data_IF_079027571202
#
_entry.id   IF_079027571202
#
_cell.length_a   1.000
_cell.length_b   1.000
_cell.length_c   1.000
_cell.angle_alpha   90.00
_cell.angle_beta   90.00
_cell.angle_gamma   90.00
#
_symmetry.space_group_name_H-M   'P 1'
#
loop_
_entity.id
_entity.type
_entity.pdbx_description
1 polymer ?
#
# COMPACT_ATOMS: atom_id res chain seq x y z
N UNK A 1 -2.23 80.77 9.94
CA UNK A 1 -1.84 80.15 11.25
C UNK A 1 -0.65 78.67 10.65
N UNK A 2 0.14 78.81 10.34
CA UNK A 2 1.14 78.11 10.28
C UNK A 2 1.10 77.28 9.04
N UNK A 3 2.32 77.28 7.86
CA UNK A 3 3.29 77.78 7.81
C UNK A 3 4.29 75.96 7.70
N UNK A 4 4.53 75.58 6.31
CA UNK A 4 6.35 74.87 5.51
C UNK A 4 6.56 73.77 6.86
N UNK A 5 6.50 72.47 5.80
CA UNK A 5 7.78 72.43 4.97
C UNK A 5 7.43 70.95 4.23
N UNK A 6 7.90 70.73 2.71
CA UNK A 6 8.11 69.53 2.39
C UNK A 6 8.96 68.76 2.55
N UNK A 7 9.41 67.70 2.04
CA UNK A 7 10.79 66.84 1.69
C UNK A 7 10.71 65.28 1.36
N UNK A 8 11.48 64.84 0.18
CA UNK A 8 11.43 63.86 -0.70
C UNK A 8 11.38 62.63 -0.03
N UNK A 9 11.14 61.45 -0.71
CA UNK A 9 11.77 60.28 -1.42
C UNK A 9 12.76 59.30 -0.51
N UNK A 10 11.91 58.49 -0.27
CA UNK A 10 13.15 57.29 -0.33
C UNK A 10 12.23 55.80 0.00
N UNK A 11 11.69 54.70 -1.20
CA UNK A 11 12.54 53.68 -1.40
C UNK A 11 12.36 52.45 -0.54
N UNK A 12 10.97 51.89 -0.49
CA UNK A 12 11.32 50.93 0.37
C UNK A 12 11.90 49.63 -0.25
N UNK A 13 12.79 49.29 -0.81
CA UNK A 13 13.08 48.09 -1.26
C UNK A 13 12.84 46.91 -0.50
N UNK A 14 12.30 45.75 -1.46
CA UNK A 14 11.84 44.60 -0.96
C UNK A 14 13.55 43.57 -0.87
N UNK A 15 13.74 43.50 0.37
CA UNK A 15 14.94 42.77 0.97
C UNK A 15 14.53 41.52 0.89
N UNK A 16 15.04 40.60 0.21
CA UNK A 16 14.84 39.16 0.43
C UNK A 16 15.73 38.53 2.25
N UNK A 17 14.55 38.19 2.49
CA UNK A 17 15.11 37.25 4.24
C UNK A 17 16.45 35.84 3.15
N UNK A 18 17.48 36.46 2.92
CA UNK A 18 18.62 35.42 2.91
C UNK A 18 19.05 35.36 4.20
N UNK A 19 18.60 34.14 4.75
CA UNK A 19 18.77 33.46 5.66
C UNK A 19 20.70 32.91 5.55
N UNK A 20 21.21 34.09 6.30
CA UNK A 20 22.76 33.59 6.28
C UNK A 20 23.01 32.50 5.81
N UNK A 21 24.16 32.31 5.88
CA UNK A 21 25.44 30.84 5.53
C UNK A 21 26.16 31.53 6.86
N UNK A 22 25.92 30.50 7.95
CA UNK A 22 26.69 31.01 9.11
C UNK A 22 28.10 30.39 8.59
N UNK A 23 29.26 31.42 8.00
CA UNK A 23 30.46 31.15 8.65
C UNK A 23 31.16 30.36 9.28
N UNK A 24 31.48 29.40 9.68
CA UNK A 24 32.06 28.46 10.84
C UNK A 24 33.63 29.16 11.00
N UNK A 25 33.75 29.82 11.57
CA UNK A 25 34.98 30.70 12.62
C UNK A 25 35.94 29.48 12.30
N UNK A 26 37.31 29.98 11.66
CA UNK A 26 38.81 29.49 11.80
C UNK A 26 38.83 28.97 13.48
N UNK A 27 38.96 27.96 13.51
CA UNK A 27 39.83 26.62 14.63
C UNK A 27 41.30 26.74 14.01
N UNK A 28 42.21 27.25 15.26
CA UNK A 28 43.92 27.01 14.43
C UNK A 28 44.36 25.73 14.42
N UNK A 29 45.24 25.60 13.54
CA UNK A 29 45.62 24.72 13.24
C UNK A 29 46.42 23.25 14.56
N UNK A 30 46.11 22.12 14.22
CA UNK A 30 46.50 21.09 15.24
C UNK A 30 45.28 20.68 15.93
N UNK A 31 44.70 19.59 15.39
CA UNK A 31 43.88 18.33 16.14
C UNK A 31 44.27 17.45 14.43
N UNK A 32 44.39 16.17 14.72
CA UNK A 32 44.81 15.29 14.05
C UNK A 32 43.21 14.91 13.01
N UNK A 33 43.75 14.75 11.79
CA UNK A 33 42.46 14.83 10.79
C UNK A 33 41.74 13.02 11.16
N UNK A 34 40.28 13.42 12.20
CA UNK A 34 39.70 12.88 12.28
C UNK A 34 39.24 11.89 10.99
N UNK A 35 39.83 10.62 10.68
CA UNK A 35 39.17 9.88 9.70
C UNK A 35 37.75 9.81 8.80
N UNK A 36 37.79 10.83 7.64
CA UNK A 36 36.35 10.96 7.50
C UNK A 36 35.16 10.06 7.48
N UNK A 37 35.72 7.99 8.03
CA UNK A 37 34.57 7.48 7.85
C UNK A 37 34.08 7.41 9.36
N UNK A 38 35.48 8.10 10.42
CA UNK A 38 34.72 8.56 11.98
C UNK A 38 33.93 9.37 12.35
N UNK A 39 34.10 10.18 11.36
CA UNK A 39 32.78 11.74 11.10
C UNK A 39 31.84 11.33 10.35
N UNK A 40 31.90 10.37 9.63
CA UNK A 40 30.07 10.34 9.09
C UNK A 40 29.47 9.29 10.05
N UNK A 41 30.22 8.14 10.88
CA UNK A 41 30.37 7.02 12.17
C UNK A 41 29.39 7.85 13.35
N UNK A 42 30.06 8.95 13.55
CA UNK A 42 29.36 9.81 14.64
C UNK A 42 28.44 10.66 14.70
N UNK A 43 28.25 11.15 13.19
CA UNK A 43 26.66 11.75 12.98
C UNK A 43 26.01 10.92 12.56
N UNK A 44 26.37 9.69 12.29
CA UNK A 44 24.86 8.58 12.33
C UNK A 44 24.79 8.17 13.50
N UNK A 45 25.46 8.16 14.61
CA UNK A 45 25.08 7.42 15.55
C UNK A 45 24.41 8.41 16.66
N UNK A 46 24.96 9.77 16.73
CA UNK A 46 24.10 10.94 17.00
C UNK A 46 22.40 10.76 16.57
N UNK A 47 22.53 10.35 15.48
CA UNK A 47 20.75 10.14 14.95
C UNK A 47 20.31 9.00 15.51
N UNK A 48 20.98 7.86 15.03
CA UNK A 48 20.06 6.29 15.18
C UNK A 48 20.69 5.73 16.19
N UNK A 49 20.12 5.22 16.87
CA UNK A 49 20.31 3.69 18.01
C UNK A 49 21.12 3.01 16.93
N UNK A 50 22.55 2.32 18.12
CA UNK A 50 23.45 1.29 17.63
C UNK A 50 23.17 0.35 17.05
N UNK A 51 21.67 -0.12 17.69
CA UNK A 51 20.92 -0.94 16.51
C UNK A 51 20.44 -1.16 15.23
N UNK A 52 20.55 0.36 15.38
CA UNK A 52 20.06 0.86 13.57
C UNK A 52 21.11 0.65 13.00
N UNK A 53 22.35 1.01 13.38
CA UNK A 53 23.66 1.69 12.58
C UNK A 53 23.89 -0.39 12.45
N UNK A 54 24.02 -1.07 13.63
CA UNK A 54 24.25 -2.55 13.48
C UNK A 54 23.60 -3.41 12.06
N UNK A 55 21.99 -3.01 12.41
CA UNK A 55 21.00 -3.57 11.04
C UNK A 55 21.54 -2.86 9.60
N UNK A 56 22.62 -1.34 9.63
CA UNK A 56 22.53 -0.99 8.31
C UNK A 56 24.20 -1.87 8.15
N UNK A 57 24.79 -1.96 8.80
CA UNK A 57 26.64 -2.24 8.25
C UNK A 57 25.95 -3.42 8.12
N UNK A 58 24.93 -4.63 8.59
CA UNK A 58 24.61 -6.12 7.76
C UNK A 58 24.56 -6.13 6.59
N UNK A 59 23.99 -5.06 5.95
CA UNK A 59 23.66 -4.33 4.45
C UNK A 59 24.94 -3.83 3.68
N UNK A 60 25.21 -3.17 4.21
CA UNK A 60 26.02 -1.65 3.51
C UNK A 60 26.81 -1.06 4.69
N UNK A 61 28.24 -1.04 4.33
CA UNK A 61 29.53 0.11 5.05
C UNK A 61 28.78 1.20 5.11
N UNK A 62 27.92 1.73 5.50
CA UNK A 62 27.79 3.69 5.09
C UNK A 62 28.57 4.46 5.78
N UNK A 63 29.93 4.10 5.72
CA UNK A 63 31.31 4.89 5.45
C UNK A 63 31.48 4.89 3.86
N UNK A 64 31.53 4.16 3.23
CA UNK A 64 31.99 3.93 1.84
C UNK A 64 31.51 4.85 0.50
N UNK A 65 32.34 5.93 0.55
CA UNK A 65 31.57 6.80 -0.81
C UNK A 65 30.98 6.16 -2.31
N UNK A 66 30.70 5.19 -2.21
CA UNK A 66 29.35 4.77 -2.92
C UNK A 66 27.86 4.75 -1.82
N UNK A 67 28.13 5.06 -0.69
CA UNK A 67 26.83 5.29 0.00
C UNK A 67 26.45 6.56 0.21
N UNK A 68 25.43 7.23 -0.23
CA UNK A 68 24.72 8.67 0.41
C UNK A 68 23.86 8.45 1.27
N UNK A 69 23.76 9.09 2.33
CA UNK A 69 23.32 9.61 3.50
C UNK A 69 22.28 10.74 3.18
N UNK A 70 21.04 10.57 3.65
CA UNK A 70 20.33 11.94 3.15
C UNK A 70 19.36 12.20 4.44
N UNK A 71 18.81 13.36 4.92
CA UNK A 71 17.64 13.63 5.80
C UNK A 71 16.55 14.53 4.80
N UNK A 72 15.84 14.26 4.09
CA UNK A 72 15.25 14.74 2.97
C UNK A 72 14.00 13.98 2.51
N UNK A 73 13.11 15.49 2.58
CA UNK A 73 11.40 14.99 2.40
C UNK A 73 11.08 15.52 1.16
N UNK A 74 11.93 15.98 0.34
CA UNK A 74 10.76 16.70 -0.86
C UNK A 74 11.19 15.90 -2.18
N UNK A 75 10.75 15.38 -3.30
CA UNK A 75 11.37 14.99 -4.27
C UNK A 75 12.77 16.10 -4.86
N UNK A 76 12.41 17.52 -5.07
CA UNK A 76 13.23 18.53 -5.36
C UNK A 76 14.59 18.55 -4.82
N UNK A 77 15.17 18.05 -3.97
CA UNK A 77 16.18 17.98 -3.25
C UNK A 77 17.12 16.90 -4.13
N UNK A 78 16.35 16.00 -4.54
CA UNK A 78 16.66 14.57 -5.44
C UNK A 78 17.34 15.12 -6.71
N UNK A 79 18.74 15.56 -7.17
CA UNK A 79 19.32 15.99 -8.69
C UNK A 79 19.79 14.60 -8.78
N UNK A 80 19.54 14.13 -10.07
CA UNK A 80 20.37 13.06 -10.64
C UNK A 80 22.07 13.16 -10.88
N UNK A 81 22.47 14.39 -11.12
CA UNK A 81 23.94 15.13 -10.89
C UNK A 81 24.18 14.52 -9.62
N UNK A 82 24.06 14.18 -8.57
CA UNK A 82 24.79 14.50 -7.21
C UNK A 82 25.20 12.66 -6.74
N UNK A 83 24.32 11.85 -7.43
CA UNK A 83 24.25 10.21 -7.72
C UNK A 83 25.25 9.52 -8.16
N UNK A 84 26.29 10.14 -9.30
CA UNK A 84 26.44 9.22 -11.03
C UNK A 84 27.29 8.28 -10.28
N UNK A 85 27.94 8.45 -8.59
CA UNK A 85 28.97 7.24 -8.49
C UNK A 85 28.34 6.45 -6.88
N UNK A 86 26.62 6.59 -6.82
CA UNK A 86 26.28 6.41 -5.91
C UNK A 86 25.82 4.79 -6.23
N UNK A 87 25.94 3.94 -5.10
CA UNK A 87 25.15 2.54 -5.61
C UNK A 87 24.08 2.41 -4.17
N UNK A 88 24.34 2.96 -3.03
CA UNK A 88 23.37 2.67 -2.26
C UNK A 88 22.77 4.20 -1.41
N UNK A 89 21.74 4.43 -1.54
CA UNK A 89 20.68 5.77 -0.67
C UNK A 89 20.33 5.26 0.70
N UNK A 90 20.95 6.17 1.83
CA UNK A 90 19.87 5.86 2.96
C UNK A 90 19.91 7.08 3.24
N UNK A 91 18.34 7.19 3.38
CA UNK A 91 17.46 8.34 3.86
C UNK A 91 17.17 8.00 5.25
N UNK A 92 17.15 8.70 6.12
CA UNK A 92 16.99 8.44 7.34
C UNK A 92 15.97 9.09 8.10
N UNK A 93 15.43 10.16 7.02
CA UNK A 93 13.72 10.89 7.29
C UNK A 93 13.31 10.20 6.82
N UNK A 94 12.31 10.25 7.65
CA UNK A 94 11.04 9.53 8.17
C UNK A 94 10.07 9.57 6.93
N UNK A 95 10.02 8.47 6.34
CA UNK A 95 8.66 8.49 5.14
C UNK A 95 7.00 9.11 5.20
N UNK A 96 6.26 8.87 6.53
CA UNK A 96 5.10 9.61 7.17
C UNK A 96 5.75 11.32 6.74
N UNK A 97 6.38 11.44 6.67
CA UNK A 97 6.95 12.85 6.40
C UNK A 97 7.39 13.68 5.09
N UNK A 98 7.51 12.51 4.22
CA UNK A 98 8.25 13.22 3.04
C UNK A 98 6.42 13.48 2.23
N UNK A 99 6.85 14.33 1.24
CA UNK A 99 5.87 14.85 0.53
C UNK A 99 5.37 14.59 -0.53
N UNK A 100 4.42 13.82 -1.57
CA UNK A 100 4.32 13.13 -2.67
C UNK A 100 4.83 11.78 -2.72
N UNK A 101 4.82 11.27 -1.55
CA UNK A 101 5.97 9.62 -1.72
C UNK A 101 6.25 9.12 -2.70
N UNK A 102 4.99 8.70 -3.96
CA UNK A 102 5.58 8.37 -4.90
C UNK A 102 6.47 9.03 -6.19
N UNK A 103 6.58 9.95 -5.88
CA UNK A 103 6.90 11.25 -6.82
C UNK A 103 8.65 11.17 -5.97
N UNK A 104 9.01 10.92 -4.75
CA UNK A 104 10.12 11.15 -3.96
C UNK A 104 10.44 9.76 -4.42
N UNK A 105 9.85 8.65 -4.66
CA UNK A 105 9.97 7.13 -4.63
C UNK A 105 10.69 6.69 -6.07
N UNK A 106 9.92 7.27 -6.90
CA UNK A 106 9.98 7.62 -8.05
C UNK A 106 12.04 8.12 -8.60
N UNK A 107 11.69 9.48 -8.08
CA UNK A 107 13.36 10.27 -8.13
C UNK A 107 14.10 9.53 -7.63
N UNK A 108 13.81 8.69 -6.32
CA UNK A 108 15.02 7.68 -5.81
C UNK A 108 15.41 6.56 -6.60
N UNK A 109 14.49 6.22 -7.03
CA UNK A 109 14.73 4.92 -8.39
C UNK A 109 15.71 6.00 -9.76
N UNK A 110 15.12 6.71 -9.88
CA UNK A 110 16.11 7.47 -11.30
C UNK A 110 17.84 7.73 -10.84
N UNK A 111 17.53 7.96 -9.49
CA UNK A 111 19.21 8.65 -8.86
C UNK A 111 19.99 7.48 -8.87
N UNK A 112 19.47 6.02 -8.93
CA UNK A 112 19.81 4.86 -8.76
C UNK A 112 20.37 4.48 -9.79
N UNK A 113 21.80 3.31 -10.22
CA UNK A 113 21.75 2.57 -10.96
C UNK A 113 21.20 1.57 -10.43
N UNK A 114 21.07 0.51 -11.34
CA UNK A 114 19.97 -1.29 -11.84
C UNK A 114 21.22 -1.37 -10.41
N UNK A 115 20.66 -2.50 -9.34
CA UNK A 115 21.03 -2.96 -8.77
C UNK A 115 21.34 -2.18 -7.45
N UNK A 116 20.92 -0.88 -7.40
CA UNK A 116 21.78 -0.31 -6.60
C UNK A 116 20.50 -0.10 -5.14
N UNK A 117 20.77 0.17 -4.10
CA UNK A 117 20.17 0.06 -2.81
C UNK A 117 19.83 1.06 -2.16
N UNK A 118 18.68 0.99 -1.62
CA UNK A 118 17.38 1.80 -1.05
C UNK A 118 17.13 1.65 0.10
N UNK A 119 17.94 2.52 0.97
CA UNK A 119 17.89 2.31 2.51
C UNK A 119 16.32 3.51 3.17
N UNK A 120 15.67 3.24 3.84
CA UNK A 120 14.50 4.06 4.28
C UNK A 120 13.83 3.51 5.75
N UNK A 121 13.23 4.54 6.43
CA UNK A 121 12.48 4.00 7.22
C UNK A 121 11.13 5.00 8.01
N UNK A 122 10.00 4.20 8.34
CA UNK A 122 8.16 4.42 8.19
C UNK A 122 8.11 4.21 9.37
N UNK A 123 7.20 5.20 10.56
CA UNK A 123 6.65 4.46 11.72
C UNK A 123 5.08 3.99 11.29
N UNK A 124 5.11 2.96 11.27
CA UNK A 124 4.10 2.00 10.90
C UNK A 124 2.59 2.73 11.62
N UNK A 125 0.94 2.56 11.42
CA UNK A 125 -0.12 2.70 11.82
C UNK A 125 0.13 1.54 13.29
N UNK A 126 0.57 0.01 13.24
CA UNK A 126 0.76 -0.52 14.05
C UNK A 126 1.64 -0.40 15.21
N UNK A 127 2.49 -0.18 14.68
CA UNK A 127 3.47 0.73 15.36
C UNK A 127 3.53 1.66 16.38
N UNK A 128 2.42 2.88 15.70
CA UNK A 128 1.68 3.86 16.24
C UNK A 128 1.02 3.56 17.70
N UNK A 129 0.25 2.30 17.22
CA UNK A 129 -0.81 1.58 17.76
C UNK A 129 -0.32 1.04 19.29
N UNK A 130 0.82 0.38 18.92
CA UNK A 130 1.13 -0.25 20.43
C UNK A 130 1.56 0.83 20.93
N UNK A 131 2.85 2.06 20.64
CA UNK A 131 3.17 3.40 21.70
C UNK A 131 1.95 3.36 22.69
N UNK A 132 1.35 4.06 21.49
CA UNK A 132 -0.42 4.66 22.32
C UNK A 132 -1.13 3.40 23.82
N UNK A 133 -1.35 2.86 23.39
CA UNK A 133 -1.82 1.53 23.64
C UNK A 133 -0.70 0.80 25.16
N UNK A 134 0.41 1.38 24.96
CA UNK A 134 1.37 0.13 25.97
C UNK A 134 1.60 1.08 27.57
N UNK A 135 1.26 2.55 27.26
CA UNK A 135 1.46 3.37 28.63
C UNK A 135 0.54 3.43 29.61
N UNK A 136 -0.78 3.11 29.18
CA UNK A 136 -1.57 3.03 30.35
C UNK A 136 -3.45 2.14 29.37
N UNK A 137 -4.09 1.72 30.14
CA UNK A 137 -5.40 1.81 30.24
C UNK A 137 -6.56 2.66 30.42
N UNK A 138 -6.58 3.48 29.39
CA UNK A 138 -7.68 4.19 29.14
C UNK A 138 -8.68 4.40 28.30
N UNK A 139 -10.11 4.29 28.52
CA UNK A 139 -10.49 4.30 27.59
C UNK A 139 -10.73 5.52 26.54
N UNK A 140 -10.11 6.61 26.70
CA UNK A 140 -10.06 8.15 26.23
C UNK A 140 -8.82 7.76 25.14
N UNK A 141 -8.26 6.65 24.99
CA UNK A 141 -7.46 6.43 24.02
C UNK A 141 -8.20 5.76 22.64
N UNK A 142 -9.24 4.78 22.73
CA UNK A 142 -9.91 4.56 22.00
C UNK A 142 -10.89 5.67 21.37
N UNK A 143 -10.90 6.97 21.83
CA UNK A 143 -11.20 8.03 21.35
C UNK A 143 -10.39 8.90 20.85
N UNK A 144 -8.80 9.34 21.31
CA UNK A 144 -8.20 9.82 20.65
C UNK A 144 -7.94 9.24 19.36
N UNK A 145 -7.11 7.89 19.62
CA UNK A 145 -7.04 6.96 18.69
C UNK A 145 -7.65 7.00 17.40
N UNK A 146 -9.25 7.16 17.83
CA UNK A 146 -10.00 7.15 16.24
C UNK A 146 -9.94 8.79 15.64
N UNK A 147 -10.05 9.07 16.79
CA UNK A 147 -9.85 10.91 15.99
C UNK A 147 -8.65 10.78 14.88
N UNK A 148 -7.23 10.68 15.36
CA UNK A 148 -5.91 10.38 15.09
C UNK A 148 -6.16 9.53 13.64
N UNK A 149 -6.67 8.31 13.62
CA UNK A 149 -6.56 7.61 12.49
C UNK A 149 -7.66 8.73 11.68
N UNK A 150 -8.65 9.02 11.96
CA UNK A 150 -9.77 9.65 11.11
C UNK A 150 -9.08 10.72 10.37
N UNK A 151 -8.16 11.71 11.43
CA UNK A 151 -7.24 13.00 10.60
C UNK A 151 -6.01 12.66 9.68
N UNK A 152 -5.23 11.31 10.24
CA UNK A 152 -4.26 11.16 9.32
C UNK A 152 -4.58 10.14 8.52
N UNK A 153 -4.91 9.24 8.07
CA UNK A 153 -5.43 8.11 7.73
C UNK A 153 -6.69 8.63 6.66
N UNK A 154 -7.62 8.68 6.90
CA UNK A 154 -9.22 9.14 6.13
C UNK A 154 -8.84 10.39 5.15
N UNK A 155 -8.70 11.43 6.13
CA UNK A 155 -9.13 12.78 5.42
C UNK A 155 -7.64 13.04 4.36
N UNK A 156 -6.89 12.47 4.58
CA UNK A 156 -6.00 12.75 2.88
C UNK A 156 -5.98 12.19 2.12
N UNK A 157 -7.23 10.97 1.67
CA UNK A 157 -7.75 10.50 0.91
C UNK A 157 -8.90 10.53 0.57
N UNK A 158 -9.54 11.78 1.32
CA UNK A 158 -11.12 12.44 0.79
C UNK A 158 -10.39 13.79 -0.16
N UNK A 159 -11.34 13.69 -1.25
CA UNK A 159 -10.83 15.22 -1.95
C UNK A 159 -11.14 16.50 -1.24
N UNK A 160 -12.00 16.71 -0.43
CA UNK A 160 -12.23 18.12 -0.15
C UNK A 160 -11.42 18.09 1.07
N UNK A 161 -11.47 16.94 2.03
CA UNK A 161 -10.89 16.92 3.51
C UNK A 161 -9.43 16.99 3.22
N UNK A 162 -8.73 16.64 1.78
CA UNK A 162 -7.14 16.28 1.72
C UNK A 162 -6.68 17.73 1.66
N UNK A 163 -6.87 18.68 0.89
CA UNK A 163 -6.93 20.13 1.30
C UNK A 163 -6.51 20.56 2.70
N UNK A 164 -7.39 20.65 3.77
CA UNK A 164 -7.72 21.42 4.96
C UNK A 164 -6.39 20.63 5.52
N UNK A 165 -6.63 19.46 4.82
CA UNK A 165 -5.65 18.43 6.03
C UNK A 165 -3.72 18.75 5.37
N UNK A 166 -3.66 18.95 4.03
CA UNK A 166 -2.19 19.06 3.86
C UNK A 166 -1.85 20.48 4.43
N UNK A 167 -2.73 21.62 4.47
CA UNK A 167 -2.88 22.82 5.22
C UNK A 167 -2.34 22.60 6.28
N UNK A 168 -3.28 22.08 7.51
CA UNK A 168 -3.17 22.01 8.64
C UNK A 168 -1.51 21.46 9.38
N UNK A 169 -1.54 20.59 8.49
CA UNK A 169 -0.13 19.36 8.97
C UNK A 169 1.03 19.69 8.07
N UNK A 170 0.81 20.70 6.78
CA UNK A 170 2.05 21.18 5.70
C UNK A 170 2.42 19.47 4.97
N UNK A 171 1.75 18.54 4.70
CA UNK A 171 2.03 17.00 4.37
C UNK A 171 2.93 16.03 5.11
N UNK A 172 2.71 16.49 6.63
CA UNK A 172 3.54 15.93 7.66
C UNK A 172 2.57 14.25 8.37
N UNK A 173 2.94 13.79 8.78
CA UNK A 173 2.91 12.69 9.73
C UNK A 173 1.30 11.89 9.06
N UNK A 174 1.75 11.31 7.72
CA UNK A 174 0.78 10.84 7.53
C UNK A 174 1.07 9.40 7.90
N UNK A 175 0.24 8.55 8.07
CA UNK A 175 -0.41 7.18 8.74
C UNK A 175 -0.94 6.19 7.64
N UNK A 176 0.34 5.22 7.55
CA UNK A 176 0.85 3.98 6.54
C UNK A 176 1.04 2.68 7.25
N UNK A 177 0.70 1.69 6.38
CA UNK A 177 0.73 0.59 6.88
C UNK A 177 1.34 0.02 6.02
N UNK A 178 2.60 -1.01 7.07
CA UNK A 178 3.96 -1.73 5.90
C UNK A 178 3.30 -2.34 4.96
N UNK A 179 2.34 -3.36 4.92
CA UNK A 179 2.05 -3.44 3.34
C UNK A 179 1.66 -2.12 2.39
N UNK A 180 1.33 -0.91 2.93
CA UNK A 180 0.94 0.22 1.87
C UNK A 180 2.37 0.77 1.61
N UNK A 181 3.49 0.31 2.31
CA UNK A 181 4.58 1.15 2.36
C UNK A 181 5.57 0.41 1.16
N UNK A 182 5.42 -0.91 1.90
CA UNK A 182 6.00 -2.09 0.93
C UNK A 182 5.52 -2.45 -0.76
N UNK A 183 4.12 -1.97 -0.98
CA UNK A 183 3.92 -1.84 -2.02
C UNK A 183 4.11 -0.85 -3.02
N UNK A 184 3.97 0.31 -1.70
CA UNK A 184 4.82 1.35 -3.14
C UNK A 184 5.99 1.57 -3.23
N UNK A 185 6.91 0.88 -2.29
CA UNK A 185 8.66 0.47 -3.18
C UNK A 185 8.31 -0.31 -4.55
N UNK A 186 7.65 -1.57 -4.48
CA UNK A 186 7.45 -2.29 -5.35
C UNK A 186 7.03 -1.81 -6.51
N UNK A 187 5.82 -0.98 -6.30
CA UNK A 187 5.14 -0.41 -7.55
C UNK A 187 5.97 0.92 -8.11
N UNK A 188 7.38 1.49 -7.41
CA UNK A 188 8.16 2.72 -7.53
C UNK A 188 9.41 1.47 -8.43
N UNK A 189 9.75 0.33 -8.53
CA UNK A 189 10.67 -0.66 -9.12
C UNK A 189 11.77 -0.68 -8.36
N UNK A 190 11.50 -1.30 -7.04
CA UNK A 190 11.72 -1.79 -6.05
C UNK A 190 11.64 -3.23 -5.46
N UNK A 191 12.56 -4.28 -5.16
CA UNK A 191 12.43 -5.55 -5.00
C UNK A 191 12.88 -5.14 -3.16
N UNK A 192 11.83 -6.16 -2.15
CA UNK A 192 12.18 -5.72 -0.72
C UNK A 192 12.88 -6.92 -0.68
N UNK A 193 14.13 -6.81 -0.28
CA UNK A 193 15.14 -7.59 0.50
C UNK A 193 15.10 -7.75 2.00
N UNK A 194 14.97 -6.78 2.37
CA UNK A 194 14.98 -7.00 4.26
C UNK A 194 14.01 -5.93 4.66
N UNK A 195 13.08 -6.16 5.82
CA UNK A 195 12.82 -5.07 6.78
C UNK A 195 12.56 -5.75 7.94
N UNK A 196 12.32 -4.49 9.32
CA UNK A 196 12.85 -5.03 10.46
C UNK A 196 12.14 -3.47 11.28
N UNK A 197 11.85 -3.98 12.22
CA UNK A 197 10.86 -3.00 12.99
C UNK A 197 11.89 -3.21 14.70
N UNK A 198 12.63 -1.71 14.26
CA UNK A 198 14.01 -1.26 15.62
C UNK A 198 13.26 0.26 15.89
N UNK A 199 13.53 0.11 17.28
CA UNK A 199 12.99 1.38 17.84
C UNK A 199 12.08 2.36 17.55
N UNK A 200 10.97 1.23 17.75
CA UNK A 200 9.55 1.80 17.43
C UNK A 200 9.78 2.40 15.72
N UNK A 201 9.84 2.38 14.43
CA UNK A 201 9.87 2.36 13.35
C UNK A 201 10.36 1.21 12.10
N UNK A 202 10.15 0.80 11.27
CA UNK A 202 10.02 -0.16 10.62
C UNK A 202 10.84 0.09 9.48
N UNK A 203 12.76 0.01 9.22
CA UNK A 203 13.47 0.24 8.48
C UNK A 203 13.34 -0.99 7.28
N UNK A 204 13.31 -0.84 6.66
CA UNK A 204 13.04 -1.32 4.81
C UNK A 204 14.38 -1.20 4.02
N UNK A 205 15.08 -2.11 3.32
CA UNK A 205 15.97 -1.83 2.47
C UNK A 205 15.51 -2.92 1.20
N UNK A 206 15.94 -2.31 0.07
CA UNK A 206 15.25 -2.68 -1.12
C UNK A 206 16.12 -2.36 -2.31
N UNK A 207 16.08 -3.01 -3.04
CA UNK A 207 17.25 -2.89 -4.61
C UNK A 207 16.09 -2.81 -5.63
N UNK A 208 16.54 -1.60 -6.58
CA UNK A 208 16.16 -1.20 -7.69
C UNK A 208 16.12 -2.48 -8.34
N UNK A 209 15.07 -2.66 -9.16
CA UNK A 209 15.10 -4.31 -10.25
C UNK A 209 14.45 -3.72 -11.35
N UNK A 210 13.71 -2.38 -11.79
CA UNK A 210 13.03 -1.83 -12.92
C UNK A 210 12.76 -0.14 -12.80
N UNK A 211 12.22 0.24 -13.59
CA UNK A 211 11.35 1.35 -13.48
C UNK A 211 9.95 1.23 -12.95
N UNK A 212 10.13 2.51 -12.79
CA UNK A 212 8.30 2.55 -12.01
C UNK A 212 7.46 2.07 -12.92
N UNK A 213 6.33 1.89 -12.10
CA UNK A 213 5.11 1.46 -12.89
C UNK A 213 4.30 2.68 -13.11
N UNK A 214 3.91 3.27 -14.22
CA UNK A 214 2.96 4.51 -13.92
C UNK A 214 1.60 3.92 -14.48
N UNK A 215 1.38 3.28 -14.81
CA UNK A 215 0.27 3.06 -15.85
C UNK A 215 -1.15 2.80 -14.24
N UNK A 216 -0.37 2.27 -13.11
CA UNK A 216 -1.57 2.24 -12.22
C UNK A 216 -2.04 2.99 -11.13
N UNK A 217 -2.94 3.96 -11.34
CA UNK A 217 -3.46 4.67 -10.21
C UNK A 217 -4.05 3.44 -9.20
N UNK A 218 -3.54 3.34 -7.90
CA UNK A 218 -4.07 2.66 -7.05
C UNK A 218 -5.14 2.97 -6.34
N UNK A 219 -6.59 2.67 -6.40
CA UNK A 219 -7.74 3.20 -5.95
C UNK A 219 -7.29 2.96 -4.28
N UNK A 220 -7.92 4.39 -3.78
CA UNK A 220 -7.74 4.43 -2.06
C UNK A 220 -9.15 4.11 -1.43
N UNK A 221 -10.52 4.33 -2.46
CA UNK A 221 -11.80 4.16 -1.98
C UNK A 221 -12.29 2.78 -1.45
N UNK A 222 -13.40 3.00 -0.57
CA UNK A 222 -13.07 1.77 0.48
C UNK A 222 -14.30 0.57 -0.60
N UNK A 223 -14.79 1.25 -1.96
CA UNK A 223 -15.41 0.60 -3.02
C UNK A 223 -14.28 0.41 -3.93
N UNK A 224 -14.51 -0.46 -4.52
CA UNK A 224 -13.21 -1.07 -5.84
C UNK A 224 -13.82 -1.86 -6.84
N UNK A 225 -13.95 -1.72 -7.74
CA UNK A 225 -14.54 -1.90 -8.92
C UNK A 225 -13.27 -3.10 -9.60
N UNK A 226 -13.60 -4.74 -9.93
CA UNK A 226 -12.94 -5.50 -11.07
C UNK A 226 -13.48 -5.89 -11.88
N UNK A 227 -12.84 -5.44 -13.00
CA UNK A 227 -13.06 -6.07 -14.30
C UNK A 227 -13.29 -7.82 -14.42
N UNK A 228 -14.36 -8.01 -14.72
CA UNK A 228 -14.53 -9.46 -14.82
C UNK A 228 -15.55 -10.00 -16.14
N UNK A 229 -15.36 -11.38 -17.01
CA UNK A 229 -15.86 -11.87 -17.80
C UNK A 229 -17.41 -12.44 -17.24
N UNK A 230 -18.37 -11.19 -18.26
CA UNK A 230 -19.68 -11.38 -17.58
C UNK A 230 -20.39 -12.64 -19.33
N UNK A 231 -21.72 -12.53 -19.11
CA UNK A 231 -22.67 -12.97 -20.17
C UNK A 231 -21.85 -12.28 -21.78
N UNK A 232 -22.14 -13.03 -22.61
CA UNK A 232 -21.57 -13.28 -23.50
C UNK A 232 -20.23 -12.10 -24.44
N UNK A 233 -19.57 -12.75 -23.10
CA UNK A 233 -17.64 -12.66 -23.54
C UNK A 233 -17.59 -11.00 -22.91
N UNK A 234 -18.90 -10.03 -22.23
CA UNK A 234 -18.50 -8.76 -22.04
C UNK A 234 -17.94 -8.35 -20.46
N UNK A 235 -16.85 -7.50 -20.95
CA UNK A 235 -16.71 -7.17 -19.55
C UNK A 235 -17.43 -6.39 -18.65
N UNK A 236 -17.50 -6.89 -17.20
CA UNK A 236 -18.38 -5.76 -16.23
C UNK A 236 -17.80 -6.11 -15.29
N UNK A 237 -17.84 -4.60 -14.68
CA UNK A 237 -17.33 -3.78 -13.73
C UNK A 237 -17.88 -4.66 -11.95
N UNK A 238 -17.19 -5.78 -11.34
CA UNK A 238 -18.35 -5.79 -10.21
C UNK A 238 -17.76 -5.32 -9.06
N UNK A 239 -18.24 -4.79 -7.93
CA UNK A 239 -17.81 -4.12 -7.08
C UNK A 239 -17.41 -4.48 -5.59
N UNK A 240 -16.80 -4.59 -5.07
CA UNK A 240 -16.54 -5.31 -3.66
C UNK A 240 -15.94 -3.98 -2.93
N UNK A 241 -15.79 -4.25 -1.39
CA UNK A 241 -15.06 -3.70 0.01
C UNK A 241 -13.53 -4.31 -0.21
N UNK A 242 -12.69 -3.28 -0.50
CA UNK A 242 -11.35 -3.14 0.11
C UNK A 242 -11.52 -3.79 1.47
N UNK A 243 -10.93 -5.21 1.23
CA UNK A 243 -10.34 -5.74 2.68
C UNK A 243 -9.04 -5.74 2.93
N UNK A 244 -8.28 -5.17 1.58
CA UNK A 244 -6.63 -5.48 2.01
C UNK A 244 -6.10 -3.92 1.38
N UNK A 245 -4.69 -3.76 2.40
CA UNK A 245 -4.50 -1.84 2.31
C UNK A 245 -4.10 -2.08 0.69
N UNK A 246 -4.26 -0.70 0.71
CA UNK A 246 -3.57 0.34 -1.05
C UNK A 246 -2.16 -0.49 -1.44
N UNK A 247 -2.00 -0.86 -2.71
CA UNK A 247 -0.67 -1.06 -3.38
C UNK A 247 -0.32 -2.59 -2.71
N UNK A 248 -1.30 -3.47 -2.52
CA UNK A 248 -1.36 -4.96 -2.30
C UNK A 248 -1.30 -5.91 -3.12
N UNK A 249 -1.75 -5.07 -4.09
CA UNK A 249 -1.16 -6.24 -5.75
C UNK A 249 0.33 -6.20 -5.69
N UNK A 250 0.83 -5.38 -5.73
CA UNK A 250 2.40 -5.24 -6.13
C UNK A 250 2.94 -6.55 -5.05
N UNK A 251 2.50 -6.76 -4.04
CA UNK A 251 2.80 -7.22 -3.02
C UNK A 251 2.01 -8.90 -3.10
N UNK A 252 1.81 -9.54 -4.37
CA UNK A 252 1.24 -11.18 -4.17
C UNK A 252 2.20 -11.92 -4.39
N UNK A 253 3.70 -11.72 -4.96
CA UNK A 253 4.49 -12.94 -5.81
C UNK A 253 5.79 -12.62 -4.31
N UNK A 254 5.97 -11.36 -3.20
CA UNK A 254 6.23 -11.06 -2.31
C UNK A 254 5.84 -12.08 -0.89
N UNK A 255 4.69 -11.92 -0.91
CA UNK A 255 4.07 -12.96 0.37
C UNK A 255 3.68 -14.21 0.17
N UNK A 256 3.81 -14.80 -1.56
CA UNK A 256 3.70 -15.73 -1.79
C UNK A 256 5.29 -16.05 -1.25
N UNK A 257 6.40 -16.00 -1.76
CA UNK A 257 7.56 -16.90 -1.25
C UNK A 257 8.14 -16.66 0.11
N UNK A 258 7.28 -15.32 1.19
CA UNK A 258 7.79 -15.71 2.34
C UNK A 258 6.99 -16.39 2.91
N UNK A 259 5.73 -16.62 2.82
CA UNK A 259 4.85 -17.64 3.75
C UNK A 259 4.10 -18.65 3.19
N UNK A 260 4.55 -18.88 1.50
CA UNK A 260 4.21 -19.89 0.88
C UNK A 260 2.49 -19.90 0.74
N UNK A 261 1.64 -20.95 0.63
CA UNK A 261 0.64 -21.15 0.78
C UNK A 261 -0.07 -21.95 1.75
N UNK A 262 -1.50 -21.86 1.98
CA UNK A 262 -2.04 -22.52 3.02
C UNK A 262 -2.28 -23.38 2.08
N UNK A 263 -3.59 -24.20 3.57
CA UNK A 263 -4.36 -25.67 2.44
C UNK A 263 -5.25 -25.29 1.44
N UNK A 264 -6.17 -23.71 1.49
CA UNK A 264 -6.53 -23.47 0.40
C UNK A 264 -6.27 -22.85 -0.90
N UNK A 265 -4.90 -22.50 -0.54
CA UNK A 265 -3.90 -21.99 -2.35
C UNK A 265 -3.78 -20.79 -1.65
N UNK A 266 -4.28 -20.09 -0.49
CA UNK A 266 -3.86 -18.46 -0.62
C UNK A 266 -2.95 -18.31 0.42
N UNK A 267 -1.88 -17.44 0.18
CA UNK A 267 -0.75 -17.29 1.19
C UNK A 267 -1.11 -17.34 2.58
N UNK A 268 -0.15 -17.62 3.36
CA UNK A 268 -0.42 -17.83 4.73
C UNK A 268 0.21 -16.71 5.15
N UNK A 269 -0.37 -16.33 6.76
CA UNK A 269 -0.34 -15.05 7.08
C UNK A 269 0.14 -13.79 6.77
N UNK A 270 -1.04 -13.58 5.66
CA UNK A 270 -0.95 -12.41 4.93
C UNK A 270 -1.11 -11.00 5.55
N UNK A 271 -0.09 -10.15 5.62
CA UNK A 271 0.11 -8.89 6.35
C UNK A 271 -0.58 -7.84 5.40
N UNK A 272 -1.16 -8.06 3.99
CA UNK A 272 -1.94 -7.33 3.29
C UNK A 272 -3.46 -7.12 3.54
N UNK A 273 -3.60 -7.86 4.15
CA UNK A 273 -5.92 -7.93 4.72
C UNK A 273 -5.50 -7.13 6.04
N UNK A 274 -6.52 -6.67 6.03
CA UNK A 274 -6.43 -5.81 7.27
C UNK A 274 -7.61 -6.22 8.00
N UNK A 275 -7.09 -5.81 9.54
CA UNK A 275 -8.07 -6.42 10.72
C UNK A 275 -9.09 -6.77 10.23
N UNK A 276 -10.01 -5.29 10.23
CA UNK A 276 -11.50 -5.37 10.08
C UNK A 276 -11.62 -6.40 8.38
N UNK A 277 -11.06 -6.41 7.54
CA UNK A 277 -10.68 -7.13 6.39
C UNK A 277 -11.00 -8.41 6.44
N UNK A 278 -10.43 -9.18 7.62
CA UNK A 278 -10.79 -10.27 7.64
C UNK A 278 -12.16 -10.75 8.45
N UNK A 279 -12.67 -9.66 9.35
CA UNK A 279 -14.20 -9.82 9.86
C UNK A 279 -14.98 -9.66 8.33
N UNK A 280 -14.67 -8.82 7.48
CA UNK A 280 -15.90 -8.87 6.45
C UNK A 280 -15.82 -10.20 5.25
N UNK A 281 -14.31 -10.64 4.97
CA UNK A 281 -14.31 -11.59 4.77
C UNK A 281 -15.07 -12.92 4.88
N UNK A 282 -14.60 -13.25 6.49
CA UNK A 282 -15.37 -14.50 7.63
C UNK A 282 -17.15 -14.30 7.44
N UNK A 283 -17.88 -12.98 7.25
CA UNK A 283 -18.88 -13.12 7.06
C UNK A 283 -19.65 -12.69 5.33
N UNK A 284 -18.57 -12.60 4.62
CA UNK A 284 -19.13 -12.04 3.15
C UNK A 284 -19.71 -10.80 2.85
N UNK A 285 -19.47 -9.81 4.15
CA UNK A 285 -19.45 -8.48 3.88
C UNK A 285 -18.69 -7.51 2.85
N UNK A 286 -17.46 -8.62 2.43
CA UNK A 286 -17.13 -7.80 1.44
C UNK A 286 -17.44 -7.74 -0.07
N UNK A 287 -18.45 -8.96 -0.46
CA UNK A 287 -19.13 -8.85 -1.61
C UNK A 287 -20.66 -8.77 -1.75
N UNK A 288 -21.26 -7.68 -0.52
CA UNK A 288 -22.34 -7.12 -0.39
C UNK A 288 -22.32 -5.57 -1.35
N UNK A 289 -21.26 -4.82 -1.70
CA UNK A 289 -21.13 -4.48 -3.04
C UNK A 289 -22.11 -4.83 -4.55
N UNK A 290 -21.76 -6.20 -4.41
CA UNK A 290 -22.19 -6.91 -5.74
C UNK A 290 -23.50 -6.89 -5.96
N UNK A 291 -24.46 -6.62 -4.88
CA UNK A 291 -25.92 -6.60 -5.04
C UNK A 291 -26.64 -5.17 -6.34
N UNK A 292 -25.63 -4.15 -6.22
CA UNK A 292 -25.45 -3.27 -7.00
C UNK A 292 -25.57 -3.81 -8.97
N UNK A 293 -24.39 -4.94 -9.23
CA UNK A 293 -24.21 -5.71 -9.77
C UNK A 293 -25.62 -6.66 -10.27
N UNK A 294 -26.40 -7.13 -9.43
CA UNK A 294 -27.60 -7.83 -9.77
C UNK A 294 -28.89 -6.98 -9.95
N UNK A 295 -28.81 -5.77 -9.03
CA UNK A 295 -30.24 -4.74 -9.63
C UNK A 295 -29.84 -3.86 -11.04
N UNK A 296 -28.16 -3.88 -11.03
CA UNK A 296 -28.35 -3.27 -12.14
C UNK A 296 -28.72 -4.35 -13.87
N UNK A 297 -29.03 -5.86 -13.33
CA UNK A 297 -28.82 -6.85 -14.12
C UNK A 297 -26.99 -7.79 -15.30
N UNK A 298 -26.35 -6.94 -14.57
CA UNK A 298 -24.86 -7.45 -14.92
C UNK A 298 -24.59 -8.74 -14.30
N UNK A 299 -25.16 -8.87 -13.23
CA UNK A 299 -25.04 -10.63 -12.71
C UNK A 299 -26.23 -11.41 -11.99
N UNK A 300 -26.16 -12.63 -11.43
CA UNK A 300 -27.73 -13.08 -10.91
C UNK A 300 -27.04 -13.13 -8.99
N UNK A 301 -28.09 -13.65 -8.41
CA UNK A 301 -28.22 -13.90 -7.17
C UNK A 301 -26.96 -15.09 -7.00
N UNK A 302 -27.49 -16.17 -7.56
CA UNK A 302 -27.07 -17.83 -8.28
C UNK A 302 -26.26 -17.90 -9.39
N UNK A 303 -25.16 -17.89 -9.47
CA UNK A 303 -24.70 -18.25 -10.72
C UNK A 303 -23.19 -18.46 -10.71
N UNK A 304 -22.37 -19.01 -11.87
CA UNK A 304 -21.17 -18.62 -12.30
C UNK A 304 -20.42 -17.51 -11.44
N UNK A 305 -18.73 -18.07 -10.71
CA UNK A 305 -18.12 -16.66 -9.85
C UNK A 305 -17.65 -16.07 -11.46
N UNK A 306 -17.65 -14.72 -10.92
CA UNK A 306 -17.01 -13.57 -12.54
C UNK A 306 -15.69 -14.09 -11.93
N UNK A 307 -14.58 -14.48 -13.24
CA UNK A 307 -13.29 -14.84 -13.53
C UNK A 307 -12.61 -13.20 -13.98
N UNK A 308 -11.27 -12.98 -13.66
CA UNK A 308 -10.40 -12.04 -14.43
C UNK A 308 -10.31 -13.02 -16.08
N UNK A 309 -10.35 -11.88 -16.77
CA UNK A 309 -9.77 -12.33 -17.99
C UNK A 309 -8.70 -13.36 -18.65
N UNK A 310 -7.57 -13.46 -17.46
CA UNK A 310 -6.92 -13.94 -17.34
C UNK A 310 -7.10 -15.78 -17.03
N UNK A 311 -7.52 -15.56 -15.89
CA UNK A 311 -8.31 -16.87 -15.29
C UNK A 311 -9.40 -17.58 -16.45
N UNK A 312 -9.58 -16.96 -16.77
CA UNK A 312 -10.80 -17.14 -17.59
C UNK A 312 -10.43 -18.04 -19.36
N UNK A 313 -8.81 -17.39 -19.71
CA UNK A 313 -8.56 -17.68 -20.72
C UNK A 313 -7.70 -18.87 -20.01
N UNK A 314 -7.59 -19.55 -18.74
CA UNK A 314 -6.81 -20.84 -18.21
C UNK A 314 -7.96 -21.95 -18.22
N UNK A 315 -9.31 -21.58 -18.79
CA UNK A 315 -10.16 -22.69 -18.81
C UNK A 315 -9.93 -23.44 -19.94
N UNK A 316 -10.59 -24.73 -19.73
CA UNK A 316 -11.06 -25.38 -20.74
C UNK A 316 -11.91 -24.78 -21.98
N UNK A 317 -12.01 -24.77 -23.00
CA UNK A 317 -12.48 -23.89 -24.67
C UNK A 317 -13.63 -24.16 -24.09
N UNK A 318 -14.71 -25.58 -23.92
CA UNK A 318 -15.84 -26.16 -23.50
C UNK A 318 -16.32 -25.75 -22.86
N UNK A 319 -15.62 -25.12 -21.77
CA UNK A 319 -16.25 -24.38 -20.39
C UNK A 319 -16.27 -22.97 -20.78
N UNK A 320 -15.35 -22.64 -21.53
CA UNK A 320 -15.31 -21.08 -21.85
C UNK A 320 -16.53 -20.91 -22.24
N UNK A 321 -16.86 -21.62 -23.16
CA UNK A 321 -18.24 -21.25 -24.66
C UNK A 321 -19.38 -21.27 -23.67
N UNK A 322 -19.58 -22.59 -22.90
CA UNK A 322 -21.06 -22.68 -21.62
C UNK A 322 -20.92 -21.80 -20.93
N UNK A 323 -19.63 -21.23 -20.02
CA UNK A 323 -20.04 -20.27 -19.10
C UNK A 323 -20.32 -18.52 -19.82
N UNK A 324 -19.87 -18.10 -20.73
CA UNK A 324 -20.10 -16.99 -21.30
C UNK A 324 -22.23 -17.05 -21.64
N UNK A 325 -22.51 -17.75 -22.00
CA UNK A 325 -23.97 -18.22 -22.17
C UNK A 325 -25.01 -17.94 -21.25
N UNK A 326 -24.10 -17.88 -19.57
CA UNK A 326 -24.89 -17.19 -18.33
C UNK A 326 -24.39 -16.04 -17.93
N UNK A 327 -25.33 -15.35 -16.84
CA UNK A 327 -25.04 -14.04 -16.22
C UNK A 327 -24.23 -15.28 -15.02
N UNK A 328 -23.19 -14.07 -14.62
CA UNK A 328 -22.49 -14.37 -13.69
C UNK A 328 -23.44 -13.88 -12.18
N UNK A 329 -22.55 -15.22 -10.99
CA UNK A 329 -23.63 -14.84 -10.01
C UNK A 329 -22.32 -14.48 -8.47
N UNK A 330 -23.24 -13.89 -7.43
CA UNK A 330 -23.06 -13.62 -6.34
C UNK A 330 -22.66 -14.85 -5.53
N UNK A 331 -23.38 -15.94 -5.84
CA UNK A 331 -23.63 -17.46 -4.99
C UNK A 331 -22.71 -18.39 -6.40
N UNK A 332 -21.71 -18.65 -6.27
CA UNK A 332 -21.30 -19.97 -6.56
C UNK A 332 -21.59 -20.84 -6.61
N UNK A 333 -21.43 -22.25 -7.78
CA UNK A 333 -22.95 -23.64 -7.40
C UNK A 333 -21.81 -24.61 -6.62
N UNK A 334 -20.63 -23.71 -6.60
CA UNK A 334 -19.38 -25.07 -5.57
C UNK A 334 -20.09 -25.12 -3.95
N UNK A 335 -20.63 -23.65 -3.43
CA UNK A 335 -21.22 -23.29 -2.11
C UNK A 335 -22.66 -23.93 -2.33
N UNK A 336 -23.36 -24.49 -3.13
CA UNK A 336 -24.27 -24.91 -3.27
C UNK A 336 -24.41 -26.54 -2.80
N UNK A 337 -23.23 -27.14 -3.60
CA UNK A 337 -22.81 -28.31 -3.75
C UNK A 337 -21.86 -29.06 -2.79
N UNK A 338 -21.40 -27.67 -2.11
CA UNK A 338 -20.37 -28.34 -0.74
C UNK A 338 -18.65 -28.65 -1.66
N UNK A 339 -18.53 -28.40 -3.01
CA UNK A 339 -17.49 -28.37 -3.38
C UNK A 339 -16.33 -27.59 -3.54
N UNK A 340 -15.29 -27.13 -2.47
CA UNK A 340 -14.85 -26.04 -2.44
C UNK A 340 -13.25 -25.96 -3.32
N UNK A 341 -13.13 -27.12 -3.40
CA UNK A 341 -11.39 -27.49 -3.52
C UNK A 341 -11.46 -27.45 -5.58
N UNK A 342 -10.27 -26.91 -6.07
CA UNK A 342 -10.57 -26.01 -7.23
C UNK A 342 -10.36 -27.14 -8.33
N UNK A 343 -10.53 -27.99 -8.27
CA UNK A 343 -10.83 -29.53 -9.23
C UNK A 343 -12.06 -29.54 -8.87
N UNK A 344 -12.95 -29.76 -7.66
CA UNK A 344 -14.37 -29.89 -7.71
C UNK A 344 -15.21 -28.62 -8.57
N UNK A 345 -14.67 -27.25 -8.30
CA UNK A 345 -15.28 -26.22 -9.08
C UNK A 345 -15.94 -26.16 -9.93
N UNK A 346 -14.85 -26.86 -11.18
CA UNK A 346 -14.77 -26.36 -12.61
C UNK A 346 -16.42 -27.91 -12.37
N UNK A 347 -16.29 -28.85 -11.68
CA UNK A 347 -17.24 -29.45 -11.89
C UNK A 347 -18.55 -29.41 -11.50
N UNK A 348 -18.61 -28.14 -10.52
CA UNK A 348 -20.08 -27.64 -9.66
C UNK A 348 -20.65 -26.95 -11.12
N UNK A 349 -19.33 -26.24 -11.55
CA UNK A 349 -19.46 -25.42 -12.63
C UNK A 349 -20.40 -26.07 -13.63
N UNK A 350 -19.94 -27.40 -13.91
CA UNK A 350 -20.68 -28.42 -15.41
C UNK A 350 -21.72 -28.51 -14.87
N UNK A 351 -22.17 -29.02 -13.41
CA UNK A 351 -23.04 -29.62 -12.99
C UNK A 351 -24.57 -28.77 -13.13
N UNK A 352 -24.20 -27.31 -12.52
CA UNK A 352 -25.21 -26.47 -12.11
C UNK A 352 -25.14 -25.80 -14.21
N UNK A 353 -24.12 -25.66 -14.96
CA UNK A 353 -24.90 -25.29 -16.12
C UNK A 353 -26.11 -25.77 -17.06
N UNK A 354 -25.63 -27.38 -16.52
CA UNK A 354 -26.20 -28.51 -17.33
C UNK A 354 -28.12 -28.33 -16.66
N UNK A 355 -28.40 -28.14 -15.32
CA UNK A 355 -29.35 -28.07 -14.67
C UNK A 355 -29.92 -27.18 -15.16
N UNK A 356 -28.98 -25.45 -15.35
CA UNK A 356 -29.71 -24.59 -15.61
C UNK A 356 -30.39 -23.80 -17.16
N UNK A 357 -30.04 -25.17 -17.86
CA UNK A 357 -30.44 -25.45 -19.48
C UNK A 357 -31.69 -25.63 -19.49
N UNK A 358 -31.65 -26.59 -18.85
CA UNK A 358 -33.00 -27.54 -18.49
C UNK A 358 -33.87 -27.14 -17.89
N UNK A 359 -33.88 -26.02 -16.65
CA UNK A 359 -34.91 -25.31 -16.08
C UNK A 359 -34.22 -24.55 -15.21
N UNK A 360 -33.66 -23.06 -16.09
CA UNK A 360 -33.54 -21.76 -15.77
C UNK A 360 -33.82 -21.44 -14.38
N UNK A 361 -35.15 -21.39 -13.79
CA UNK A 361 -35.96 -20.44 -12.35
C UNK A 361 -35.49 -21.15 -11.62
N UNK A 362 -36.19 -22.68 -11.66
CA UNK A 362 -36.21 -23.68 -10.70
C UNK A 362 -34.81 -24.14 -10.21
N UNK A 363 -33.63 -24.18 -10.69
CA UNK A 363 -32.13 -24.55 -10.48
C UNK A 363 -31.62 -23.28 -9.50
N UNK A 364 -31.70 -21.88 -9.83
CA UNK A 364 -31.50 -20.63 -9.00
C UNK A 364 -32.48 -20.75 -8.13
N UNK A 365 -33.29 -21.33 -7.86
CA UNK A 365 -33.91 -21.40 -6.61
C UNK A 365 -33.47 -22.40 -5.77
N UNK A 366 -33.34 -23.57 -5.71
CA UNK A 366 -32.77 -24.65 -5.66
C UNK A 366 -31.20 -24.68 -5.10
N UNK A 367 -30.79 -24.25 -5.69
CA UNK A 367 -28.94 -24.05 -5.61
C UNK A 367 -29.24 -22.86 -4.68
N UNK A 368 -30.23 -21.37 -4.94
CA UNK A 368 -29.80 -20.61 -3.76
C UNK A 368 -30.37 -21.05 -2.16
N UNK A 369 -31.44 -21.85 -2.48
CA UNK A 369 -31.69 -22.79 -0.68
C UNK A 369 -30.63 -23.55 -0.29
N UNK A 370 -30.24 -24.58 -1.00
CA UNK A 370 -28.78 -25.52 -0.61
C UNK A 370 -27.69 -24.44 -0.24
N UNK A 371 -27.22 -23.53 -1.02
CA UNK A 371 -26.29 -22.13 -0.67
C UNK A 371 -26.62 -21.96 0.79
N UNK A 372 -27.94 -21.38 0.88
CA UNK A 372 -27.93 -20.35 2.29
C UNK A 372 -27.89 -22.06 3.27
N UNK A 373 -28.42 -23.08 3.04
CA UNK A 373 -28.44 -23.74 4.48
C UNK A 373 -27.19 -24.46 4.70
N UNK A 374 -25.74 -25.13 3.68
CA UNK A 374 -24.84 -24.59 3.55
C UNK A 374 -24.18 -23.99 4.61
N UNK A 375 -24.40 -22.58 4.38
CA UNK A 375 -23.80 -20.93 4.58
C UNK A 375 -24.01 -21.47 6.46
N UNK A 376 -25.42 -21.19 6.62
CA UNK A 376 -26.50 -21.14 7.99
C UNK A 376 -25.67 -22.77 8.78
N UNK A 377 -25.40 -23.59 8.18
CA UNK A 377 -24.90 -24.81 9.03
C UNK A 377 -23.40 -24.95 9.00
N UNK A 378 -22.82 -23.55 8.56
CA UNK A 378 -21.57 -23.85 8.77
C UNK A 378 -20.42 -24.72 8.04
N UNK A 379 -21.25 -25.71 7.21
CA UNK A 379 -21.00 -26.38 6.82
C UNK A 379 -19.57 -26.04 4.98
N UNK A 380 -19.58 -25.06 5.10
CA UNK A 380 -18.94 -23.50 4.08
C UNK A 380 -18.74 -22.48 5.11
N UNK A 381 -17.28 -22.36 5.35
CA UNK A 381 -17.16 -20.65 5.43
C UNK A 381 -16.20 -20.49 4.73
N UNK A 382 -16.82 -18.44 4.53
CA UNK A 382 -15.51 -17.71 3.76
C UNK A 382 -14.62 -17.77 4.43
N UNK A 383 -13.15 -18.08 3.92
CA UNK A 383 -12.10 -17.78 3.73
C UNK A 383 -11.64 -16.56 5.27
#
# INVERSE_FOLDING_TARGET
MRSVESISAIGVSHELERTTVSELEFVPVQKKRANKSEVIKEQLLKKLDIKVYDYLTQHVVPERDSVRILDVNHPTYLHQSDFASVRCLINVHQVNNVRYINKFLNKVNECLPDAGLFIGCIETIRIRKHKLFAVNNNIFKHLYWFFCFFFHRVMPKIKHLQKLYYFITGAKYRWLTMAEMLGRLVSCGFDIIEYKELDGKLYFVVMKTHSPDHNQKPSYGPVFPMKRVGKNGKIIKVYKLRTMHPYSEYLQDYVVKLNGYNKVGKPANDFRLADWGRTLRKYWLDEMPQILNVITGSMAIVGLRPLSQTRFNELPKDVQEKRIKFKPGCIPPYVALNMPDSKENIEAERIYMAAKEKAPFLTDVKYFGMALFNILSGKIKSS
#
